data_IF_005634909155
#
_entry.id   IF_005634909155
#
_cell.length_a   1.000
_cell.length_b   1.000
_cell.length_c   1.000
_cell.angle_alpha   90.00
_cell.angle_beta   90.00
_cell.angle_gamma   90.00
#
_symmetry.space_group_name_H-M   'P 1'
#
loop_
_entity.id
_entity.type
_entity.pdbx_description
1 polymer ?
#
# COMPACT_ATOMS: atom_id res chain seq x y z
N UNK A 1 -1.02 -29.34 3.58
CA UNK A 1 -0.45 -27.96 2.74
C UNK A 1 -0.13 -26.77 3.86
N UNK A 2 1.39 -26.16 3.05
CA UNK A 2 1.66 -25.35 4.62
C UNK A 2 1.11 -23.91 4.12
N UNK A 3 0.24 -23.39 5.59
CA UNK A 3 -0.34 -22.08 5.52
C UNK A 3 0.98 -21.12 5.65
N UNK A 4 0.73 -20.23 4.58
CA UNK A 4 1.42 -19.16 3.96
C UNK A 4 0.89 -17.61 4.52
N UNK A 5 1.71 -17.10 4.83
CA UNK A 5 1.37 -16.10 5.16
C UNK A 5 0.01 -14.67 4.48
N UNK A 6 0.21 -14.80 3.46
CA UNK A 6 -0.66 -14.85 2.36
C UNK A 6 -2.02 -15.16 2.52
N UNK A 7 -2.13 -16.86 2.56
CA UNK A 7 -3.13 -17.42 2.92
C UNK A 7 -4.01 -16.77 4.11
N UNK A 8 -3.25 -17.05 4.99
CA UNK A 8 -3.52 -16.23 6.30
C UNK A 8 -4.28 -15.09 6.52
N UNK A 9 -3.47 -13.71 5.42
CA UNK A 9 -3.92 -12.55 5.04
C UNK A 9 -5.46 -12.47 4.70
N UNK A 10 -5.07 -13.24 2.96
CA UNK A 10 -6.32 -13.55 2.99
C UNK A 10 -7.76 -14.39 3.27
N UNK A 11 -7.78 -14.90 4.25
CA UNK A 11 -8.50 -15.88 5.01
C UNK A 11 -9.25 -14.15 6.01
N UNK A 12 -8.20 -13.47 6.58
CA UNK A 12 -8.61 -12.83 7.85
C UNK A 12 -9.62 -11.22 6.80
N UNK A 13 -8.69 -10.90 5.83
CA UNK A 13 -9.37 -9.95 5.17
C UNK A 13 -10.72 -9.74 4.14
N UNK A 14 -11.17 -11.73 4.14
CA UNK A 14 -12.21 -11.71 3.73
C UNK A 14 -13.75 -11.91 4.92
N UNK A 15 -12.96 -12.63 5.93
CA UNK A 15 -13.75 -12.78 7.21
C UNK A 15 -14.07 -11.38 7.57
N UNK A 16 -13.51 -10.17 7.43
CA UNK A 16 -13.47 -8.66 8.09
C UNK A 16 -14.52 -8.03 7.03
N UNK A 17 -14.38 -8.49 5.44
CA UNK A 17 -14.83 -7.63 4.67
C UNK A 17 -16.65 -8.24 4.79
N UNK A 18 -16.87 -9.35 5.21
CA UNK A 18 -17.74 -10.31 5.33
C UNK A 18 -18.87 -9.12 6.12
N UNK A 19 -17.90 -9.90 7.38
CA UNK A 19 -18.76 -8.90 8.78
C UNK A 19 -19.29 -7.15 8.44
N UNK A 20 -17.35 -6.40 8.24
CA UNK A 20 -17.79 -5.17 7.54
C UNK A 20 -17.48 -4.38 6.31
N UNK A 21 -18.44 -4.62 5.50
CA UNK A 21 -18.30 -4.38 4.40
C UNK A 21 -17.97 -2.69 3.79
N UNK A 22 -17.61 -2.01 4.86
CA UNK A 22 -16.74 -0.54 4.44
C UNK A 22 -15.64 -0.70 4.80
N UNK A 23 -15.10 -1.65 5.59
CA UNK A 23 -13.70 -1.49 6.07
C UNK A 23 -12.33 -1.89 5.28
N UNK A 24 -13.05 -3.01 4.64
CA UNK A 24 -12.28 -3.27 3.29
C UNK A 24 -12.48 -2.97 2.09
N UNK A 25 -11.01 -1.93 1.56
CA UNK A 25 -11.55 -1.35 0.30
C UNK A 25 -10.97 -1.82 -0.93
N UNK A 26 -11.61 -1.76 -2.29
CA UNK A 26 -10.87 -2.03 -3.19
C UNK A 26 -9.43 -0.95 -3.42
N UNK A 27 -8.60 -0.93 -3.97
CA UNK A 27 -7.78 -0.56 -4.36
C UNK A 27 -6.79 -0.71 -5.95
N UNK A 28 -6.54 0.19 -6.68
CA UNK A 28 -5.80 0.50 -7.39
C UNK A 28 -4.29 1.16 -7.17
N UNK A 29 -3.09 0.41 -7.05
CA UNK A 29 -1.75 1.00 -6.91
C UNK A 29 -1.04 1.66 -8.65
N UNK A 30 -0.86 2.45 -9.00
CA UNK A 30 -0.11 3.01 -10.49
C UNK A 30 0.87 3.27 -10.02
N UNK A 31 2.28 2.61 -10.62
CA UNK A 31 3.67 2.81 -10.72
C UNK A 31 3.95 3.67 -12.22
N UNK A 32 4.71 4.66 -12.30
CA UNK A 32 4.94 5.38 -13.17
C UNK A 32 6.80 4.77 -13.29
N UNK A 33 7.32 4.15 -14.02
CA UNK A 33 8.52 4.28 -14.52
C UNK A 33 9.20 5.08 -15.82
N UNK A 34 9.87 5.94 -15.09
CA UNK A 34 10.52 6.93 -16.36
C UNK A 34 11.53 6.29 -17.06
N UNK A 35 11.22 6.37 -18.31
CA UNK A 35 12.12 6.05 -19.64
C UNK A 35 13.21 6.71 -20.23
N UNK A 36 13.67 6.67 -21.27
CA UNK A 36 14.87 7.32 -21.98
C UNK A 36 14.42 9.02 -22.46
N UNK A 37 15.52 9.61 -22.06
CA UNK A 37 15.16 11.06 -22.68
C UNK A 37 14.80 10.98 -23.98
N UNK A 38 13.97 11.92 -24.43
CA UNK A 38 14.16 12.37 -25.90
C UNK A 38 14.40 13.58 -26.29
N UNK A 39 15.35 13.96 -26.86
CA UNK A 39 15.83 15.03 -27.03
C UNK A 39 15.18 16.24 -27.99
N UNK A 40 14.02 15.43 -28.41
CA UNK A 40 13.05 16.26 -29.49
C UNK A 40 11.72 16.62 -29.16
N UNK A 41 11.39 16.23 -28.29
CA UNK A 41 10.22 16.29 -27.47
C UNK A 41 10.27 16.99 -26.32
N UNK A 42 11.77 16.75 -25.71
CA UNK A 42 12.24 17.56 -24.47
C UNK A 42 11.88 16.72 -23.44
N UNK A 43 11.26 15.55 -23.14
CA UNK A 43 10.42 14.79 -22.41
C UNK A 43 11.46 13.29 -22.18
N UNK A 44 11.02 12.82 -21.28
CA UNK A 44 10.99 11.35 -20.73
C UNK A 44 9.65 10.70 -21.25
N UNK A 45 9.83 9.15 -21.52
CA UNK A 45 8.90 8.40 -21.80
C UNK A 45 8.58 7.98 -20.63
N UNK A 46 7.12 7.33 -20.38
CA UNK A 46 6.78 7.14 -18.88
C UNK A 46 5.93 5.90 -19.27
N UNK A 47 6.37 4.84 -18.65
CA UNK A 47 5.55 3.65 -18.76
C UNK A 47 4.56 3.75 -17.40
N UNK A 48 3.58 3.19 -17.60
CA UNK A 48 2.48 2.93 -16.49
C UNK A 48 2.22 2.10 -16.13
N UNK A 49 2.33 1.37 -14.87
CA UNK A 49 1.99 -0.53 -14.27
C UNK A 49 0.94 -0.30 -13.24
N UNK A 50 0.27 -1.10 -13.73
CA UNK A 50 -1.23 -1.08 -12.70
C UNK A 50 -1.21 -1.68 -11.76
N UNK A 51 -1.35 -1.95 -10.94
CA UNK A 51 -1.74 -3.44 -9.89
C UNK A 51 -2.96 -3.20 -8.48
N UNK A 52 -3.73 -4.12 -9.09
CA UNK A 52 -4.85 -4.27 -8.09
C UNK A 52 -5.13 -5.29 -6.59
N UNK A 53 -6.03 -4.57 -5.66
CA UNK A 53 -5.81 -5.46 -4.72
C UNK A 53 -6.75 -4.68 -3.72
N UNK A 54 -6.88 -5.09 -2.53
CA UNK A 54 -7.68 -4.84 -1.28
C UNK A 54 -6.86 -3.72 -0.35
N UNK A 55 -7.41 -2.70 0.57
CA UNK A 55 -6.75 -2.01 1.32
C UNK A 55 -7.50 -1.54 2.61
N UNK A 56 -7.00 -1.87 3.75
CA UNK A 56 -7.22 -1.47 5.17
C UNK A 56 -6.76 -0.02 5.23
N UNK A 57 -7.68 0.69 5.40
CA UNK A 57 -7.31 2.32 5.88
C UNK A 57 -6.74 2.11 7.58
N UNK A 58 -6.51 2.47 8.17
CA UNK A 58 -5.94 2.46 9.25
C UNK A 58 -6.73 3.80 10.16
N UNK A 59 -7.99 3.95 10.22
CA UNK A 59 -8.20 5.37 10.49
C UNK A 59 -8.24 5.53 12.38
N UNK A 60 -7.51 6.70 12.77
CA UNK A 60 -7.41 6.83 13.97
C UNK A 60 -6.09 6.26 14.80
N UNK A 61 -5.30 5.63 13.93
CA UNK A 61 -3.45 5.62 14.11
C UNK A 61 -3.27 6.66 14.10
N UNK A 62 -2.93 7.48 15.40
CA UNK A 62 -1.89 8.70 15.28
C UNK A 62 -0.31 7.82 14.35
N UNK A 63 0.23 8.16 14.18
CA UNK A 63 1.31 8.10 14.25
C UNK A 63 1.99 6.36 14.52
N UNK A 64 1.51 6.77 16.19
CA UNK A 64 1.69 5.23 16.56
C UNK A 64 1.14 4.30 16.36
N UNK A 65 0.88 3.85 14.70
CA UNK A 65 0.48 2.99 13.95
C UNK A 65 -0.25 1.88 14.11
N UNK A 66 -0.41 0.71 14.14
CA UNK A 66 -1.45 -0.46 13.63
C UNK A 66 -1.18 -1.32 15.24
N UNK A 67 -2.59 -1.55 15.95
CA UNK A 67 -2.04 -2.45 17.31
C UNK A 67 -1.22 -2.57 18.13
N UNK A 68 -0.91 -0.35 17.98
CA UNK A 68 0.08 -0.25 19.45
C UNK A 68 1.55 -0.22 19.13
N UNK A 69 1.85 -1.10 18.11
CA UNK A 69 3.04 -0.64 16.87
C UNK A 69 3.57 0.68 16.38
N UNK A 70 4.64 1.66 16.99
CA UNK A 70 4.77 2.82 16.41
C UNK A 70 5.30 2.73 14.43
N UNK A 71 4.98 3.45 14.31
CA UNK A 71 5.29 3.48 12.48
C UNK A 71 7.20 3.58 12.60
N UNK A 72 7.68 3.88 13.36
CA UNK A 72 9.20 3.95 13.58
C UNK A 72 9.53 2.46 14.23
N UNK A 73 8.64 1.30 13.93
CA UNK A 73 8.83 0.16 14.72
C UNK A 73 9.06 -0.88 12.83
N UNK A 74 8.33 -0.42 12.35
CA UNK A 74 7.81 -1.00 10.67
C UNK A 74 8.57 0.37 9.96
N UNK A 75 9.17 0.91 9.70
CA UNK A 75 9.98 2.48 8.88
C UNK A 75 10.39 2.73 10.41
N UNK A 76 12.11 2.66 10.46
CA UNK A 76 12.93 3.17 10.84
C UNK A 76 13.23 4.43 10.86
N UNK A 77 13.23 5.64 11.24
CA UNK A 77 13.69 6.90 10.54
C UNK A 77 12.80 7.77 9.78
N UNK A 78 11.45 7.08 9.76
CA UNK A 78 10.53 7.60 8.91
C UNK A 78 9.80 8.73 9.68
N UNK A 79 9.84 9.82 9.70
CA UNK A 79 8.84 11.36 10.30
C UNK A 79 7.55 11.52 9.86
N UNK A 80 6.67 10.82 10.37
CA UNK A 80 5.10 11.19 9.80
C UNK A 80 4.97 12.64 9.49
N UNK A 81 4.26 12.78 8.67
CA UNK A 81 3.66 14.02 8.58
C UNK A 81 1.85 14.25 9.10
N UNK A 82 1.63 15.45 8.89
CA UNK A 82 0.02 15.36 9.56
C UNK A 82 -0.76 14.82 8.33
N UNK A 83 -0.26 14.52 6.98
CA UNK A 83 -1.74 14.06 6.04
C UNK A 83 -1.48 12.45 5.88
N UNK A 84 0.07 11.45 6.62
CA UNK A 84 0.09 10.78 6.52
C UNK A 84 -0.62 9.82 6.84
N UNK A 85 -1.11 8.49 6.47
CA UNK A 85 -2.16 7.53 6.80
C UNK A 85 -0.97 6.14 6.90
N UNK A 86 -1.56 5.21 7.76
CA UNK A 86 -1.32 4.23 7.67
C UNK A 86 -2.30 3.00 6.63
N UNK A 87 -1.72 2.41 5.94
CA UNK A 87 -2.41 1.02 4.81
C UNK A 87 -1.92 -0.16 5.45
N UNK A 88 -2.71 -1.21 5.38
CA UNK A 88 -2.48 -2.36 4.94
C UNK A 88 -2.93 -2.84 3.55
N UNK A 89 -1.94 -3.59 2.69
CA UNK A 89 -2.90 -3.47 1.27
C UNK A 89 -2.43 -5.21 1.52
N UNK A 90 -3.31 -5.76 0.55
CA UNK A 90 -3.60 -6.89 0.57
C UNK A 90 -3.84 -7.74 -0.66
N UNK A 91 -3.71 -8.44 -1.82
CA UNK A 91 -3.84 -9.25 -2.51
C UNK A 91 -3.51 -8.67 -4.03
N UNK A 92 -2.26 -7.46 -3.46
CA UNK A 92 -1.91 -6.75 -4.85
C UNK A 92 -1.42 -8.01 -6.19
N UNK A 93 -1.56 -7.44 -7.51
CA UNK A 93 -1.24 -8.05 -8.27
C UNK A 93 0.46 -7.49 -8.53
N UNK A 94 1.32 -6.68 -7.81
CA UNK A 94 2.65 -6.87 -7.93
C UNK A 94 2.96 -5.81 -7.03
N UNK A 95 4.06 -5.54 -6.52
CA UNK A 95 4.68 -4.71 -5.62
C UNK A 95 4.31 -3.84 -5.51
N UNK A 96 3.69 -2.26 -4.92
CA UNK A 96 3.96 -1.63 -4.40
C UNK A 96 5.08 -1.16 -4.46
N UNK A 97 5.67 0.36 -4.23
CA UNK A 97 6.74 0.93 -4.50
C UNK A 97 6.43 2.22 -3.87
N UNK A 98 7.62 3.55 -3.20
CA UNK A 98 7.77 4.24 -2.64
C UNK A 98 7.65 5.16 -4.03
N UNK A 99 6.72 6.42 -3.75
CA UNK A 99 5.72 7.38 -5.12
C UNK A 99 5.24 6.62 -5.98
N UNK A 100 5.03 5.51 -6.19
CA UNK A 100 3.66 5.05 -6.65
C UNK A 100 2.49 5.88 -5.91
N UNK A 101 1.34 6.00 -6.86
CA UNK A 101 -0.02 6.58 -6.23
C UNK A 101 -1.23 5.24 -5.84
N UNK A 102 -1.87 5.44 -5.06
CA UNK A 102 -2.77 4.30 -4.40
C UNK A 102 -4.14 5.32 -4.37
N UNK A 103 -5.09 4.55 -4.88
CA UNK A 103 -6.48 4.70 -5.15
C UNK A 103 -6.95 3.74 -4.19
N UNK A 104 -8.14 4.21 -3.10
CA UNK A 104 -9.00 3.25 -2.03
C UNK A 104 -9.67 4.38 -1.35
N UNK A 105 -11.22 3.46 -1.85
CA UNK A 105 -12.24 4.98 -0.85
C UNK A 105 -12.39 6.07 -1.36
N UNK A 106 -12.34 6.53 -3.20
CA UNK A 106 -12.17 7.77 -3.53
C UNK A 106 -11.17 8.55 -3.24
N UNK A 107 -10.61 8.04 -2.22
CA UNK A 107 -9.30 8.99 -2.15
C UNK A 107 -7.68 8.27 -2.83
N UNK A 108 -6.98 9.27 -3.89
CA UNK A 108 -5.70 9.15 -4.16
C UNK A 108 -4.93 9.59 -3.46
N UNK A 109 -3.97 8.81 -2.96
CA UNK A 109 -2.61 8.80 -2.00
C UNK A 109 -1.17 8.40 -2.60
N UNK A 110 -0.05 9.63 -2.54
CA UNK A 110 1.18 9.38 -3.07
C UNK A 110 1.12 7.98 -1.38
N UNK A 111 2.12 6.85 -1.71
CA UNK A 111 3.11 5.96 -1.09
C UNK A 111 4.20 6.57 -0.63
N UNK A 112 4.84 6.65 0.74
CA UNK A 112 6.02 7.57 1.04
C UNK A 112 6.91 6.33 1.64
N UNK A 113 6.36 5.48 2.21
CA UNK A 113 7.16 3.88 2.72
C UNK A 113 6.40 2.55 2.45
N UNK A 114 7.23 2.01 1.98
CA UNK A 114 6.44 0.25 1.92
C UNK A 114 7.10 -0.88 2.88
N UNK A 115 6.91 -1.25 3.06
CA UNK A 115 6.75 -2.58 3.70
C UNK A 115 6.60 -4.09 3.57
N UNK A 116 7.17 -4.81 3.03
CA UNK A 116 6.96 -6.41 3.11
C UNK A 116 6.32 -7.42 4.19
N UNK A 117 5.57 -7.72 4.34
CA UNK A 117 5.54 -8.21 6.06
C UNK A 117 5.63 -10.06 5.65
N UNK A 118 6.29 -10.22 5.79
CA UNK A 118 7.28 -11.20 6.28
C UNK A 118 7.61 -11.63 4.65
N UNK A 119 7.95 -10.87 4.08
CA UNK A 119 8.40 -11.45 2.05
C UNK A 119 7.32 -12.28 2.02
N UNK A 120 6.15 -12.06 2.05
CA UNK A 120 4.74 -12.59 1.98
C UNK A 120 4.54 -12.07 0.39
N UNK A 121 4.94 -11.02 -0.40
CA UNK A 121 5.47 -10.70 -2.01
C UNK A 121 3.59 -10.41 -2.37
N UNK A 122 2.94 -10.21 -1.05
CA UNK A 122 1.25 -10.39 -1.30
C UNK A 122 0.38 -9.25 -0.23
N UNK A 123 1.25 -9.19 1.28
CA UNK A 123 0.66 -8.66 2.37
C UNK A 123 1.78 -7.48 2.65
N UNK A 124 1.38 -6.19 2.63
CA UNK A 124 2.33 -5.07 2.49
C UNK A 124 1.54 -4.13 3.97
N UNK A 125 2.85 -3.06 4.18
CA UNK A 125 2.22 -2.14 5.13
C UNK A 125 2.56 -1.33 4.59
N UNK A 126 2.01 0.03 4.81
CA UNK A 126 2.62 0.92 3.72
C UNK A 126 1.96 2.35 4.28
N UNK A 127 2.68 3.61 4.20
CA UNK A 127 2.35 5.17 4.12
C UNK A 127 2.06 6.06 3.05
N UNK A 128 0.74 6.48 3.37
CA UNK A 128 0.28 7.53 2.30
C UNK A 128 0.11 8.55 2.43
N UNK A 129 0.24 9.74 1.76
CA UNK A 129 -0.24 11.19 1.68
C UNK A 129 -0.40 11.38 0.48
#
# INVERSE_FOLDING_TARGET
MTTTVAAIAEEVFDAVAEELSDVILSCTVTHKTQGAYDATTGAYSETTSTYTGRALICTGATVEGVGGAKITDIFPGYVAGPADVVMILEGLTGDPKENDTIAAGGVTRTIKAVGDVVGAGSFFIVIAA
#
